data_IF_940208041994
#
_entry.id   IF_940208041994
#
_cell.length_a   1.000
_cell.length_b   1.000
_cell.length_c   1.000
_cell.angle_alpha   90.00
_cell.angle_beta   90.00
_cell.angle_gamma   90.00
#
_symmetry.space_group_name_H-M   'P 1'
#
loop_
_entity.id
_entity.type
_entity.pdbx_description
1 polymer ?
#
# COMPACT_ATOMS: atom_id res chain seq x y z
N UNK A 1 24.53 15.94 7.71
CA UNK A 1 24.82 16.59 6.56
C UNK A 1 24.08 16.07 5.29
N UNK A 2 22.97 14.91 5.13
CA UNK A 2 21.95 14.61 4.48
C UNK A 2 20.71 15.44 4.48
N UNK A 3 20.46 15.67 5.79
CA UNK A 3 19.28 16.34 6.49
C UNK A 3 19.39 17.83 5.91
N UNK A 4 20.18 18.38 5.89
CA UNK A 4 20.66 19.96 6.03
C UNK A 4 20.87 20.36 4.52
N UNK A 5 21.42 18.94 3.43
CA UNK A 5 21.09 19.44 1.99
C UNK A 5 19.67 19.49 1.52
N UNK A 6 18.73 18.34 2.26
CA UNK A 6 17.44 17.81 1.94
C UNK A 6 16.58 19.45 1.99
N UNK A 7 16.85 20.17 3.70
CA UNK A 7 15.91 21.07 3.72
C UNK A 7 16.87 22.40 2.62
N UNK A 8 17.95 22.26 2.44
CA UNK A 8 18.22 23.50 1.47
C UNK A 8 17.84 22.79 -0.29
N UNK A 9 17.70 21.91 -0.29
CA UNK A 9 17.14 21.49 -1.76
C UNK A 9 15.65 21.62 -1.86
N UNK A 10 14.96 21.42 -0.90
CA UNK A 10 13.14 22.08 -0.58
C UNK A 10 13.38 23.30 -0.36
N UNK A 11 13.99 24.20 0.00
CA UNK A 11 14.27 25.64 0.41
C UNK A 11 13.78 26.33 -0.91
N UNK A 12 15.48 25.71 -1.74
CA UNK A 12 15.94 26.24 -2.73
C UNK A 12 14.65 25.96 -3.56
N UNK A 13 14.33 24.76 -3.86
CA UNK A 13 12.78 24.42 -4.82
C UNK A 13 11.37 25.32 -4.29
N UNK A 14 11.28 25.37 -3.06
CA UNK A 14 10.24 25.75 -2.91
C UNK A 14 10.61 27.90 -3.02
N UNK A 15 11.64 28.31 -3.14
CA UNK A 15 11.86 29.78 -3.46
C UNK A 15 11.55 29.85 -5.23
N UNK A 16 12.57 28.93 -6.22
CA UNK A 16 12.24 28.68 -7.54
C UNK A 16 11.01 28.48 -7.98
N UNK A 17 10.65 28.00 -7.25
CA UNK A 17 8.65 27.88 -7.34
C UNK A 17 7.73 28.62 -6.79
N UNK A 18 8.13 30.07 -6.09
CA UNK A 18 7.75 30.91 -5.21
C UNK A 18 6.44 31.47 -5.94
N UNK A 19 6.10 31.67 -7.03
CA UNK A 19 4.87 31.86 -8.13
C UNK A 19 3.95 30.82 -8.42
N UNK A 20 4.45 29.38 -8.10
CA UNK A 20 3.34 28.45 -8.23
C UNK A 20 3.54 27.38 -7.08
N UNK A 21 3.09 27.51 -6.05
CA UNK A 21 3.08 27.52 -4.67
C UNK A 21 1.62 26.45 -4.51
N UNK A 22 0.97 26.74 -5.74
CA UNK A 22 -0.89 25.69 -5.54
C UNK A 22 -0.72 24.28 -5.37
N UNK A 23 0.49 23.97 -5.19
CA UNK A 23 0.90 22.21 -4.95
C UNK A 23 0.95 22.48 -3.48
N UNK A 24 1.03 23.26 -2.77
CA UNK A 24 0.91 23.18 -1.48
C UNK A 24 -0.37 23.17 -0.53
N UNK A 25 -0.91 24.33 -1.44
CA UNK A 25 -2.55 24.23 -1.07
C UNK A 25 -3.31 23.43 -1.45
N UNK A 26 -3.16 22.53 -2.08
CA UNK A 26 -3.80 21.18 -2.91
C UNK A 26 -4.25 19.97 -1.61
N UNK A 27 -5.11 20.07 -0.79
CA UNK A 27 -5.81 19.04 0.09
C UNK A 27 -5.46 17.73 -0.29
N UNK A 28 -5.83 17.56 -1.45
CA UNK A 28 -5.81 15.88 -1.99
C UNK A 28 -4.39 15.65 -2.23
N UNK A 29 -3.54 16.36 -2.28
CA UNK A 29 -1.83 15.90 -2.43
C UNK A 29 -1.17 15.87 -1.03
N UNK A 30 -1.90 16.42 -0.46
CA UNK A 30 -0.95 16.26 1.21
C UNK A 30 -2.03 14.75 1.89
N UNK A 31 -3.30 14.65 1.26
CA UNK A 31 -4.00 13.21 1.29
C UNK A 31 -3.54 12.02 0.81
N UNK A 32 -3.37 12.33 -0.09
CA UNK A 32 -2.52 11.37 -0.85
C UNK A 32 -0.95 10.73 -0.19
N UNK A 33 -0.75 11.70 0.12
CA UNK A 33 0.96 11.49 0.55
C UNK A 33 1.09 11.09 1.97
N UNK A 34 -0.08 11.48 2.99
CA UNK A 34 -0.22 10.64 3.85
C UNK A 34 -0.67 9.01 4.05
N UNK A 35 -1.61 9.13 3.27
CA UNK A 35 -2.18 7.43 2.79
C UNK A 35 -0.91 6.70 2.30
N UNK A 36 -0.09 7.13 1.62
CA UNK A 36 1.23 6.53 0.80
C UNK A 36 2.27 6.42 2.08
N UNK A 37 2.31 7.33 2.85
CA UNK A 37 3.12 7.22 4.57
C UNK A 37 2.69 6.47 5.07
N UNK A 38 1.44 5.88 5.69
CA UNK A 38 0.63 5.17 6.07
C UNK A 38 1.31 3.49 5.74
N UNK A 39 1.34 3.17 4.33
CA UNK A 39 1.28 1.89 3.70
C UNK A 39 2.69 1.90 3.72
N UNK A 40 3.55 3.12 3.58
CA UNK A 40 5.16 2.49 3.76
C UNK A 40 5.61 2.09 5.27
N UNK A 41 4.85 3.08 5.98
CA UNK A 41 5.21 2.32 7.43
C UNK A 41 4.51 0.93 8.30
N UNK A 42 3.17 0.63 7.63
CA UNK A 42 2.32 -0.23 8.32
C UNK A 42 2.74 -1.62 7.89
N UNK A 43 3.58 -1.70 6.26
CA UNK A 43 4.02 -2.61 5.56
C UNK A 43 5.13 -3.21 5.86
N UNK A 44 6.25 -2.30 7.00
CA UNK A 44 7.42 -3.47 7.93
C UNK A 44 8.66 -2.71 7.30
N UNK A 45 8.57 -1.35 6.97
CA UNK A 45 9.85 -0.71 5.95
C UNK A 45 10.82 -0.32 7.13
N UNK A 46 10.51 -0.37 8.00
CA UNK A 46 11.68 -0.18 9.26
C UNK A 46 11.99 -1.48 9.85
N UNK A 47 11.58 -2.18 9.88
CA UNK A 47 11.68 -3.91 9.91
C UNK A 47 12.81 -3.87 8.97
N UNK A 48 12.83 -3.82 7.57
CA UNK A 48 13.83 -4.06 6.66
C UNK A 48 14.87 -2.92 6.73
N UNK A 49 14.92 -1.75 7.06
CA UNK A 49 15.84 -1.28 7.51
C UNK A 49 16.90 -1.38 8.89
N UNK A 50 16.02 -1.75 9.77
CA UNK A 50 17.01 -2.31 11.13
C UNK A 50 17.75 -3.63 10.76
N UNK A 51 17.15 -4.68 10.04
CA UNK A 51 17.46 -6.18 9.87
C UNK A 51 18.25 -5.93 8.59
N UNK A 52 17.90 -5.45 7.73
CA UNK A 52 18.58 -5.52 6.02
C UNK A 52 18.57 -7.00 5.94
N UNK A 53 17.57 -7.25 5.59
CA UNK A 53 17.05 -8.44 5.15
C UNK A 53 17.63 -8.57 4.06
N UNK A 54 17.43 -10.06 2.46
CA UNK A 54 17.86 -10.25 1.34
C UNK A 54 16.67 -9.68 0.60
N UNK A 55 16.89 -8.65 -0.41
CA UNK A 55 15.65 -8.85 -1.52
C UNK A 55 15.15 -9.76 -1.50
N UNK A 56 15.64 -10.86 -1.88
CA UNK A 56 14.90 -12.23 -2.52
C UNK A 56 15.94 -13.39 -2.23
N UNK A 57 15.62 -14.41 -1.44
CA UNK A 57 16.28 -15.53 -1.42
C UNK A 57 15.99 -16.74 -2.26
N UNK A 58 17.07 -17.65 -2.88
CA UNK A 58 17.36 -18.74 -3.53
C UNK A 58 16.91 -19.66 -2.73
N UNK A 59 15.68 -20.62 -3.00
CA UNK A 59 15.62 -21.62 -2.66
C UNK A 59 16.76 -22.81 -2.31
N UNK A 60 17.11 -23.60 -2.23
CA UNK A 60 18.25 -25.14 -2.09
C UNK A 60 17.75 -26.11 -3.09
N UNK A 61 16.08 -25.91 -3.46
CA UNK A 61 15.90 -25.84 -5.03
C UNK A 61 16.30 -25.53 -6.43
N UNK A 62 17.23 -24.63 -6.11
CA UNK A 62 17.30 -23.61 -7.71
C UNK A 62 16.10 -22.87 -7.91
N UNK A 63 15.21 -22.79 -7.23
CA UNK A 63 14.03 -21.78 -7.19
C UNK A 63 14.24 -20.82 -6.22
N UNK A 64 13.42 -19.55 -6.86
CA UNK A 64 13.30 -18.00 -6.66
C UNK A 64 12.21 -18.04 -5.15
N UNK A 65 12.51 -17.86 -3.85
CA UNK A 65 11.55 -17.77 -3.13
C UNK A 65 11.20 -16.19 -2.26
N UNK A 66 10.05 -15.84 -2.84
CA UNK A 66 9.28 -14.90 -2.67
C UNK A 66 9.01 -14.14 -1.70
N UNK A 67 8.49 -15.28 -0.68
CA UNK A 67 7.83 -14.98 0.25
C UNK A 67 8.49 -15.88 1.62
N UNK A 68 9.08 -15.50 2.58
CA UNK A 68 10.03 -16.17 3.87
C UNK A 68 8.93 -17.00 4.00
N UNK A 69 9.39 -18.35 4.62
CA UNK A 69 8.45 -19.32 5.20
C UNK A 69 8.45 -19.33 6.34
N UNK A 70 9.09 -18.89 7.26
CA UNK A 70 8.67 -18.24 8.71
C UNK A 70 8.28 -16.50 8.96
N UNK A 71 7.30 -16.65 9.84
CA UNK A 71 6.20 -15.82 10.67
C UNK A 71 6.91 -14.50 10.95
N UNK A 72 8.08 -14.88 11.75
CA UNK A 72 9.55 -14.00 12.39
C UNK A 72 10.38 -13.15 11.23
N UNK A 73 10.44 -13.93 9.88
CA UNK A 73 11.25 -13.12 9.06
C UNK A 73 9.87 -12.53 7.65
N UNK A 74 11.00 -11.28 7.41
CA UNK A 74 10.20 -10.67 6.21
C UNK A 74 11.35 -10.42 5.16
N UNK A 75 11.33 -10.62 3.71
CA UNK A 75 12.07 -9.78 2.37
C UNK A 75 11.58 -8.84 2.23
N UNK A 76 12.35 -7.56 1.45
CA UNK A 76 12.34 -6.73 1.21
C UNK A 76 11.06 -6.32 0.06
N UNK A 77 11.20 -7.83 -0.94
CA UNK A 77 9.45 -7.58 -2.02
C UNK A 77 8.65 -8.19 -1.33
N UNK A 78 8.55 -9.07 -0.45
CA UNK A 78 7.11 -8.93 -0.25
C UNK A 78 6.37 -7.72 1.17
N UNK A 79 7.11 -6.86 1.30
CA UNK A 79 6.88 -5.50 1.91
C UNK A 79 6.55 -4.59 0.63
N UNK A 80 7.01 -4.61 -0.25
CA UNK A 80 6.05 -3.87 -1.98
C UNK A 80 5.07 -4.98 -1.80
N UNK A 81 4.88 -5.86 -1.75
CA UNK A 81 3.91 -6.21 -2.55
C UNK A 81 2.44 -6.44 -1.40
N UNK A 82 2.68 -6.27 0.14
CA UNK A 82 1.92 -5.81 1.17
C UNK A 82 1.23 -4.53 0.45
N UNK A 83 2.25 -3.39 0.41
CA UNK A 83 1.84 -1.82 0.49
C UNK A 83 0.98 -2.27 -0.68
N UNK A 84 1.01 -2.84 -2.08
CA UNK A 84 0.33 -2.58 -3.35
C UNK A 84 -1.28 -3.54 -2.48
N UNK A 85 -0.80 -4.70 -2.19
CA UNK A 85 -2.16 -5.08 -1.86
C UNK A 85 -2.84 -4.30 -0.59
N UNK A 86 -2.31 -3.90 0.17
CA UNK A 86 -3.13 -2.56 0.87
C UNK A 86 -3.78 -1.36 0.31
N UNK A 87 -2.59 -0.98 -0.69
CA UNK A 87 -3.04 0.49 -1.56
C UNK A 87 -4.65 -0.45 -1.95
N UNK A 88 -4.29 -1.46 -3.18
CA UNK A 88 -5.72 -1.74 -3.59
C UNK A 88 -6.79 -1.90 -2.66
N UNK A 89 -6.95 -2.51 -1.62
CA UNK A 89 -8.03 -2.41 -0.81
C UNK A 89 -8.25 -0.99 -0.58
N UNK A 90 -7.55 -0.15 0.05
CA UNK A 90 -8.23 0.88 0.28
C UNK A 90 -8.25 2.08 -0.50
N UNK A 91 -7.77 1.52 -1.70
CA UNK A 91 -8.64 2.13 -3.25
C UNK A 91 -10.04 1.60 -3.35
N UNK A 92 -10.50 0.49 -3.41
CA UNK A 92 -11.79 -0.12 -3.45
C UNK A 92 -12.49 0.05 -2.20
N UNK A 93 -12.12 0.89 -0.78
CA UNK A 93 -12.39 1.42 0.12
C UNK A 93 -12.88 2.84 -0.22
N UNK A 94 -12.16 3.44 -0.76
CA UNK A 94 -12.41 5.04 -1.37
C UNK A 94 -13.53 4.76 -2.62
N UNK A 95 -13.40 4.03 -3.42
CA UNK A 95 -14.27 4.23 -4.34
C UNK A 95 -16.06 3.88 -3.92
N UNK A 96 -16.18 2.90 -2.96
CA UNK A 96 -17.70 2.93 -2.26
C UNK A 96 -17.54 3.78 -1.59
N UNK A 97 -16.52 4.51 -1.07
CA UNK A 97 -17.43 5.78 -0.01
C UNK A 97 -17.55 6.95 -1.25
N UNK A 98 -16.90 7.01 -1.68
CA UNK A 98 -17.43 8.62 -3.05
C UNK A 98 -18.22 8.00 -4.06
N UNK A 99 -18.65 6.38 -4.36
CA UNK A 99 -19.96 6.66 -4.37
C UNK A 99 -20.97 6.77 -3.74
N UNK A 100 -21.30 6.39 -2.88
CA UNK A 100 -21.66 6.38 -1.65
C UNK A 100 -22.05 7.90 -1.24
N UNK A 101 -20.98 9.16 -1.22
CA UNK A 101 -20.88 10.87 -1.37
C UNK A 101 -21.54 11.36 -2.57
N UNK A 102 -21.81 10.73 -3.44
CA UNK A 102 -22.30 11.11 -4.55
C UNK A 102 -23.43 11.75 -4.80
N UNK A 103 -24.06 12.56 -4.60
CA UNK A 103 -25.49 13.05 -3.79
C UNK A 103 -26.72 13.33 -5.88
N UNK A 104 -25.74 13.98 -6.80
CA UNK A 104 -26.34 14.27 -8.10
C UNK A 104 -25.77 13.46 -9.40
N UNK A 105 -25.85 11.64 -9.17
CA UNK A 105 -25.54 10.85 -10.19
C UNK A 105 -26.09 10.06 -10.79
N UNK A 106 -25.96 9.74 -11.81
CA UNK A 106 -27.01 8.56 -12.05
C UNK A 106 -26.86 7.01 -11.36
N UNK A 107 -28.08 6.85 -10.59
CA UNK A 107 -28.05 5.41 -9.62
C UNK A 107 -27.61 4.44 -10.37
N UNK A 108 -27.58 4.11 -11.56
CA UNK A 108 -26.49 2.99 -11.93
C UNK A 108 -25.11 3.29 -12.09
N UNK A 109 -24.69 4.06 -12.77
CA UNK A 109 -23.48 4.50 -12.23
C UNK A 109 -22.86 4.42 -10.85
N UNK A 110 -23.49 4.56 -9.66
CA UNK A 110 -23.33 4.56 -8.38
C UNK A 110 -23.13 3.22 -7.82
N UNK A 111 -24.02 2.58 -8.46
CA UNK A 111 -24.30 1.05 -7.85
C UNK A 111 -23.00 0.56 -8.98
N UNK A 112 -22.67 0.56 -9.78
CA UNK A 112 -21.46 -0.33 -10.56
C UNK A 112 -20.44 -0.04 -10.07
N UNK A 113 -20.29 1.41 -9.78
CA UNK A 113 -18.90 1.88 -8.89
C UNK A 113 -18.99 1.34 -7.16
N UNK A 114 -19.86 1.28 -6.38
CA UNK A 114 -19.60 0.35 -5.48
C UNK A 114 -19.83 -0.59 -5.43
N UNK A 115 -20.13 -1.83 -6.74
CA UNK A 115 -20.21 -3.43 -6.75
C UNK A 115 -19.03 -3.72 -7.07
N UNK A 116 -18.22 -2.84 -8.07
CA UNK A 116 -16.47 -3.08 -8.36
C UNK A 116 -15.63 -2.86 -7.13
N UNK A 117 -15.80 -1.60 -6.47
CA UNK A 117 -15.02 -1.32 -5.17
C UNK A 117 -14.91 -2.73 -3.95
N UNK A 118 -16.60 -3.44 -3.95
CA UNK A 118 -16.97 -4.30 -2.90
C UNK A 118 -16.40 -5.53 -3.93
N UNK A 119 -16.14 -5.27 -4.70
CA UNK A 119 -15.01 -6.80 -5.57
C UNK A 119 -13.96 -6.71 -5.20
N UNK A 120 -13.33 -5.55 -5.32
CA UNK A 120 -11.97 -5.33 -5.47
C UNK A 120 -11.24 -5.42 -3.61
N UNK A 121 -11.96 -4.73 -3.17
CA UNK A 121 -11.98 -5.23 -1.44
C UNK A 121 -11.71 -6.77 -1.17
N UNK A 122 -12.84 -7.45 -1.24
CA UNK A 122 -13.23 -8.81 -1.28
C UNK A 122 -12.26 -9.75 -1.87
N UNK A 123 -11.25 -9.34 -2.97
CA UNK A 123 -10.50 -10.13 -3.85
C UNK A 123 -9.38 -9.83 -3.29
N UNK A 124 -9.01 -8.66 -3.18
CA UNK A 124 -7.35 -7.81 -2.57
C UNK A 124 -7.48 -8.60 -1.24
N UNK A 125 -8.51 -8.48 -0.02
CA UNK A 125 -8.75 -9.01 1.06
C UNK A 125 -8.44 -10.33 0.76
N UNK A 126 -8.97 -11.09 -0.08
CA UNK A 126 -8.88 -12.57 0.28
C UNK A 126 -7.43 -13.10 -0.40
N UNK A 127 -6.53 -12.65 -0.85
CA UNK A 127 -5.08 -12.75 -1.67
C UNK A 127 -4.24 -12.51 -0.15
N UNK A 128 -4.19 -11.24 0.45
CA UNK A 128 -3.41 -10.97 1.80
C UNK A 128 -3.96 -12.13 2.90
N UNK A 129 -5.03 -12.42 2.92
CA UNK A 129 -5.57 -13.49 3.96
C UNK A 129 -4.63 -14.80 3.74
N UNK A 130 -4.53 -14.81 2.43
CA UNK A 130 -3.96 -16.50 1.55
C UNK A 130 -2.55 -16.19 1.79
N UNK A 131 -1.50 -15.08 1.43
CA UNK A 131 -0.13 -14.81 1.72
C UNK A 131 -0.04 -14.92 3.65
N UNK A 132 -0.92 -14.21 4.14
CA UNK A 132 -0.76 -14.52 5.46
C UNK A 132 -1.23 -15.83 6.43
N UNK A 133 -1.78 -16.66 5.22
CA UNK A 133 -2.12 -18.35 5.99
C UNK A 133 -0.92 -19.17 5.63
N UNK A 134 -0.27 -18.46 4.20
CA UNK A 134 0.85 -19.79 4.14
C UNK A 134 2.33 -18.81 4.95
N UNK A 135 2.29 -17.68 6.31
CA UNK A 135 3.56 -17.72 6.52
C UNK A 135 2.99 -18.12 8.07
N UNK A 136 1.48 -18.24 8.52
CA UNK A 136 1.20 -18.64 9.57
C UNK A 136 0.27 -19.86 9.71
N UNK A 137 1.01 -21.09 9.40
CA UNK A 137 0.52 -22.31 9.78
C UNK A 137 -0.60 -22.80 10.12
N UNK A 138 -0.90 -22.02 11.84
CA UNK A 138 -1.66 -22.61 12.35
C UNK A 138 -2.77 -21.67 12.11
N UNK A 139 -3.14 -21.06 11.35
CA UNK A 139 -4.39 -19.87 10.90
C UNK A 139 -5.72 -20.89 10.05
N UNK A 140 -6.86 -21.25 10.56
CA UNK A 140 -7.60 -22.01 9.56
C UNK A 140 -8.13 -21.59 9.10
N UNK A 141 -8.82 -20.05 9.23
CA UNK A 141 -9.52 -19.11 7.95
C UNK A 141 -9.11 -19.03 7.07
N UNK A 142 -10.41 -19.02 5.97
CA UNK A 142 -9.67 -18.00 4.48
C UNK A 142 -11.09 -17.57 4.01
N UNK A 143 -11.11 -16.82 3.25
CA UNK A 143 -12.45 -15.85 2.90
C UNK A 143 -12.73 -16.43 1.39
N UNK A 144 -11.85 -15.95 0.28
CA UNK A 144 -12.14 -17.05 -1.12
C UNK A 144 -11.32 -18.11 -1.80
N UNK A 145 -9.98 -17.33 -1.15
CA UNK A 145 -8.67 -18.05 -1.37
C UNK A 145 -8.35 -18.86 -0.92
N UNK A 146 -7.74 -19.96 -1.07
CA UNK A 146 -6.69 -20.79 0.11
C UNK A 146 -5.36 -20.53 0.56
#
# INVERSE_FOLDING_TARGET
>A
MALVMLFALVAGFLYLRRNNLDFLYNKNLWGVTAVLFCFAMVSGQMWNHIRSPPFVHRSQSGGVAYIHGSSQGQFVLETYIVIILNGAIVLGMIMMTDAASRKNGDVRVRQIITVVGLAIVAVFFSVILSIFRSKAHGYPYSFLFK
#
